data_IF_757931599006
#
_entry.id   IF_757931599006
#
_cell.length_a   1.000
_cell.length_b   1.000
_cell.length_c   1.000
_cell.angle_alpha   90.00
_cell.angle_beta   90.00
_cell.angle_gamma   90.00
#
_symmetry.space_group_name_H-M   'P 1'
#
loop_
_entity.id
_entity.type
_entity.pdbx_description
1 polymer ?
#
# COMPACT_ATOMS: atom_id res chain seq x y z
N UNK A 1 -4.71 3.17 -1.14
CA UNK A 1 -5.29 4.09 -0.80
C UNK A 1 -6.07 4.80 -1.98
N UNK A 2 -6.03 4.31 -3.18
CA UNK A 2 -6.50 5.03 -4.52
C UNK A 2 -7.72 4.08 -4.74
N UNK A 3 -7.26 2.78 -4.65
CA UNK A 3 -8.91 1.60 -4.36
C UNK A 3 -9.44 1.60 -3.38
N UNK A 4 -8.81 2.23 -2.13
CA UNK A 4 -10.14 1.69 -1.02
C UNK A 4 -10.74 3.06 -1.10
N UNK A 5 -10.35 4.52 -1.62
CA UNK A 5 -11.46 5.28 -2.10
C UNK A 5 -12.51 4.67 -3.19
N UNK A 6 -12.31 4.11 -4.42
CA UNK A 6 -13.12 3.72 -5.22
C UNK A 6 -14.37 2.44 -4.24
N UNK A 7 -13.13 1.64 -3.38
CA UNK A 7 -14.01 0.49 -3.23
C UNK A 7 -15.19 1.35 -1.85
N UNK A 8 -14.66 2.32 -1.32
CA UNK A 8 -15.70 3.28 -0.63
C UNK A 8 -16.85 3.70 -0.95
N UNK A 9 -16.64 4.11 -2.19
CA UNK A 9 -17.70 5.33 -3.41
C UNK A 9 -18.37 4.50 -4.24
N UNK A 10 -18.14 3.08 -3.92
CA UNK A 10 -18.63 2.04 -5.32
C UNK A 10 -18.53 2.12 -6.65
N UNK A 11 -17.31 2.80 -6.58
CA UNK A 11 -16.86 2.78 -8.37
C UNK A 11 -16.23 1.38 -8.79
N UNK A 12 -16.77 0.86 -9.94
CA UNK A 12 -15.89 -0.46 -10.73
C UNK A 12 -14.70 -0.04 -10.61
N UNK A 13 -13.85 -0.77 -10.54
CA UNK A 13 -12.37 -0.67 -10.36
C UNK A 13 -11.51 -1.90 -10.53
N UNK A 14 -10.65 -1.43 -10.79
CA UNK A 14 -9.11 -2.50 -10.81
C UNK A 14 -8.00 -2.21 -10.23
N UNK A 15 -7.45 -3.27 -9.72
CA UNK A 15 -6.21 -2.73 -9.37
C UNK A 15 -5.23 -4.08 -9.75
N UNK A 16 -3.84 -3.28 -10.05
CA UNK A 16 -2.69 -4.59 -10.48
C UNK A 16 -1.73 -3.96 -10.12
N UNK A 17 -1.16 -5.21 -9.34
CA UNK A 17 0.44 -5.21 -8.58
C UNK A 17 0.96 -6.09 -9.08
N UNK A 18 2.18 -6.18 -9.86
CA UNK A 18 3.47 -7.35 -10.00
C UNK A 18 3.94 -8.42 -8.99
N UNK A 19 3.79 -7.33 -7.84
CA UNK A 19 4.29 -8.68 -6.62
C UNK A 19 3.19 -9.67 -6.16
N UNK A 20 4.06 -10.72 -5.98
CA UNK A 20 3.07 -11.94 -5.87
C UNK A 20 1.97 -11.88 -4.46
N UNK A 21 2.89 -11.17 -3.18
CA UNK A 21 1.36 -11.20 -2.50
C UNK A 21 1.91 -9.49 -2.25
N UNK A 22 0.89 -9.06 -0.78
CA UNK A 22 1.25 -8.13 -0.39
C UNK A 22 2.61 -7.68 0.36
N UNK A 23 2.80 -6.54 0.81
CA UNK A 23 3.85 -6.38 1.21
C UNK A 23 3.81 -7.40 2.90
N UNK A 24 4.78 -7.67 3.75
CA UNK A 24 4.65 -7.81 4.97
C UNK A 24 5.88 -6.85 5.58
N UNK A 25 7.01 -6.91 4.78
CA UNK A 25 8.46 -6.07 5.39
C UNK A 25 8.40 -5.14 4.57
N UNK A 26 7.69 -4.11 4.77
CA UNK A 26 8.01 -2.59 3.56
C UNK A 26 9.21 -1.56 3.94
N UNK A 27 9.22 -0.56 3.33
CA UNK A 27 10.50 0.69 3.65
C UNK A 27 10.07 1.36 4.53
N UNK A 28 8.84 1.53 4.96
CA UNK A 28 8.05 3.39 5.24
C UNK A 28 6.84 2.47 6.88
N UNK A 29 7.23 3.51 7.85
CA UNK A 29 6.96 2.86 9.36
C UNK A 29 6.13 4.00 9.94
N UNK A 30 6.56 5.41 9.72
CA UNK A 30 5.98 6.37 10.27
C UNK A 30 4.19 7.13 9.64
N UNK A 31 3.47 7.00 10.25
CA UNK A 31 2.34 7.54 9.83
C UNK A 31 2.16 9.14 10.24
N UNK A 32 2.13 10.23 9.95
CA UNK A 32 1.48 11.35 10.74
C UNK A 32 0.53 11.49 10.86
N UNK A 33 0.14 12.38 11.67
CA UNK A 33 -1.19 12.63 12.85
C UNK A 33 -2.57 12.90 11.37
N UNK A 34 -2.44 13.32 10.84
CA UNK A 34 -3.43 13.57 9.58
C UNK A 34 -3.89 12.21 8.83
N UNK A 35 -2.09 11.44 8.65
CA UNK A 35 -2.62 10.34 7.60
C UNK A 35 -3.16 9.34 8.38
N UNK A 36 -3.64 9.32 9.88
CA UNK A 36 -4.29 8.87 11.23
C UNK A 36 -5.63 9.14 11.16
N UNK A 37 -5.71 10.50 10.44
CA UNK A 37 -7.10 10.86 10.79
C UNK A 37 -7.77 10.76 9.32
N UNK A 38 -6.76 10.51 8.44
CA UNK A 38 -7.91 10.12 7.57
C UNK A 38 -8.32 8.19 7.48
N UNK A 39 -7.14 7.56 7.60
CA UNK A 39 -7.45 6.30 8.11
C UNK A 39 -8.81 6.16 9.15
N UNK A 40 -8.33 6.75 9.76
CA UNK A 40 -9.83 6.72 10.75
C UNK A 40 -11.30 6.93 10.68
N UNK A 41 -11.07 7.70 9.62
CA UNK A 41 -12.50 8.62 8.25
C UNK A 41 -12.77 6.61 7.58
N UNK A 42 -12.25 6.13 7.46
CA UNK A 42 -12.32 4.96 6.84
C UNK A 42 -12.52 3.73 7.73
N UNK A 43 -12.91 4.01 9.20
CA UNK A 43 -12.76 2.81 10.00
C UNK A 43 -11.79 2.08 10.42
N UNK A 44 -10.60 1.89 9.76
CA UNK A 44 -9.23 1.11 9.51
C UNK A 44 -8.43 1.34 10.59
N UNK A 45 -8.11 2.96 11.38
CA UNK A 45 -7.51 3.25 11.91
C UNK A 45 -7.20 2.33 13.51
N UNK A 46 -8.40 1.94 13.80
CA UNK A 46 -7.99 1.02 15.26
C UNK A 46 -7.07 -0.07 14.92
N UNK A 47 -7.36 -1.02 14.06
CA UNK A 47 -6.21 -2.06 13.76
C UNK A 47 -5.19 -1.56 13.52
N UNK A 48 -4.70 -0.44 13.51
CA UNK A 48 -3.47 0.01 12.84
C UNK A 48 -2.32 0.36 13.86
N UNK A 49 -3.83 0.88 15.47
CA UNK A 49 -3.03 1.66 16.49
C UNK A 49 -3.08 0.47 17.48
N UNK A 50 -3.57 -0.46 16.99
CA UNK A 50 -3.61 -1.10 18.50
C UNK A 50 -1.90 -2.18 18.89
N UNK A 51 -1.22 -1.79 17.80
CA UNK A 51 0.10 -1.78 17.64
C UNK A 51 1.16 -1.35 17.35
N UNK A 52 0.87 -0.06 17.24
CA UNK A 52 1.41 1.17 16.36
C UNK A 52 2.25 1.53 17.64
N UNK A 53 3.90 2.03 17.51
CA UNK A 53 4.13 2.38 18.44
C UNK A 53 4.02 4.19 18.65
N UNK A 54 3.83 4.74 19.20
CA UNK A 54 3.61 6.02 19.09
C UNK A 54 5.15 7.18 19.28
N UNK A 55 5.16 8.13 18.76
CA UNK A 55 6.22 8.69 18.83
C UNK A 55 5.74 10.06 19.73
N UNK A 56 6.65 10.35 21.35
CA UNK A 56 5.84 11.47 21.69
C UNK A 56 6.93 12.04 22.20
N UNK A 57 8.30 12.14 21.54
CA UNK A 57 9.77 12.62 22.12
C UNK A 57 10.69 12.09 21.02
N UNK A 58 11.26 13.44 20.56
CA UNK A 58 12.98 13.12 20.41
C UNK A 58 13.65 13.44 21.14
N UNK A 59 14.99 12.90 21.42
CA UNK A 59 16.28 13.55 21.18
C UNK A 59 17.04 13.59 20.89
N UNK A 60 17.64 14.37 21.35
CA UNK A 60 19.04 14.85 20.22
C UNK A 60 20.04 15.17 20.88
N UNK A 61 21.20 13.74 20.14
CA UNK A 61 22.80 13.57 21.18
C UNK A 61 23.78 14.36 20.18
N UNK A 62 24.59 14.95 20.73
CA UNK A 62 25.62 15.19 19.70
C UNK A 62 27.59 15.03 20.74
N UNK A 63 27.99 15.11 19.92
CA UNK A 63 29.77 14.81 20.16
C UNK A 63 30.04 15.70 21.55
N UNK A 64 30.72 14.81 22.49
CA UNK A 64 30.95 15.86 23.37
C UNK A 64 32.19 16.74 23.71
N UNK A 65 33.00 16.38 22.40
CA UNK A 65 34.69 16.94 22.29
C UNK A 65 35.73 15.94 23.30
N UNK A 66 34.98 15.26 24.07
CA UNK A 66 36.15 13.78 24.54
C UNK A 66 36.45 12.90 24.23
N UNK A 67 35.51 12.48 23.06
CA UNK A 67 34.78 11.41 22.48
C UNK A 67 33.82 10.69 22.89
N UNK A 68 32.82 11.06 23.26
CA UNK A 68 31.81 10.58 23.87
C UNK A 68 30.81 11.04 23.03
N UNK A 69 28.92 11.08 23.63
CA UNK A 69 28.22 11.48 23.17
C UNK A 69 27.27 12.77 24.29
N UNK A 70 26.94 13.65 23.86
CA UNK A 70 25.92 13.87 25.14
C UNK A 70 24.91 14.47 24.63
N UNK A 71 23.19 14.53 25.54
CA UNK A 71 22.00 14.93 25.44
C UNK A 71 22.22 16.32 25.45
N UNK A 72 21.87 16.83 24.59
CA UNK A 72 21.80 18.30 23.77
C UNK A 72 20.32 18.47 24.03
N UNK A 73 19.37 18.10 23.40
CA UNK A 73 17.98 19.30 23.83
C UNK A 73 16.50 17.53 23.45
N UNK A 74 15.65 17.59 24.27
CA UNK A 74 14.31 17.00 24.21
C UNK A 74 13.06 17.69 23.66
N UNK A 75 12.78 17.18 22.70
CA UNK A 75 11.73 18.04 21.97
C UNK A 75 10.27 17.19 22.21
N UNK A 76 8.96 18.00 22.12
CA UNK A 76 7.69 16.95 21.87
C UNK A 76 7.36 16.91 20.61
N UNK A 77 7.26 15.56 20.02
CA UNK A 77 6.68 15.23 18.78
C UNK A 77 5.39 15.42 18.74
N UNK A 78 4.71 15.23 19.64
CA UNK A 78 2.71 15.68 19.66
C UNK A 78 2.52 16.66 20.76
N UNK A 79 1.29 17.66 20.30
CA UNK A 79 1.19 18.34 20.96
C UNK A 79 -0.78 18.11 20.49
N UNK A 80 -1.68 18.74 21.57
CA UNK A 80 -3.04 18.44 21.49
C UNK A 80 -3.64 19.66 20.05
N UNK A 81 -2.63 20.48 19.77
CA UNK A 81 -2.93 21.67 18.54
C UNK A 81 -2.36 20.75 17.24
N UNK A 82 -1.49 20.15 17.33
CA UNK A 82 -1.24 19.09 15.86
C UNK A 82 -2.36 18.28 15.31
N UNK A 83 -3.08 17.74 16.21
CA UNK A 83 -4.42 16.65 16.19
C UNK A 83 -4.81 15.78 16.95
N UNK A 84 -5.73 14.97 16.90
CA UNK A 84 -6.19 14.15 17.62
C UNK A 84 -5.43 13.29 18.32
N UNK A 85 -4.49 12.21 16.99
CA UNK A 85 -3.35 11.38 16.87
C UNK A 85 -2.08 11.73 17.30
N UNK A 86 -1.23 11.00 17.46
CA UNK A 86 0.23 11.56 17.52
C UNK A 86 0.67 10.50 16.38
N UNK A 87 1.50 11.41 16.04
CA UNK A 87 2.63 10.68 15.13
C UNK A 87 3.24 8.90 15.78
N UNK A 88 3.02 8.06 14.93
CA UNK A 88 3.09 6.79 15.23
C UNK A 88 3.66 5.92 14.63
N UNK A 89 4.51 5.12 14.39
CA UNK A 89 5.13 4.13 13.91
C UNK A 89 4.91 2.26 13.95
N UNK A 90 4.51 1.82 12.81
CA UNK A 90 4.21 0.75 12.45
C UNK A 90 4.53 -0.35 11.45
N UNK A 91 4.41 -1.30 11.28
CA UNK A 91 5.04 -1.78 10.07
C UNK A 91 4.27 -1.96 8.49
N UNK A 92 4.94 -1.63 7.45
CA UNK A 92 3.82 -0.63 6.35
C UNK A 92 2.97 -1.95 6.00
N UNK A 93 3.27 -3.54 6.16
CA UNK A 93 2.60 -4.29 5.73
C UNK A 93 1.19 -4.99 6.57
N UNK A 94 1.26 -3.74 7.96
CA UNK A 94 -0.03 -4.21 8.50
C UNK A 94 -1.12 -2.91 8.12
N UNK A 95 -0.25 -1.57 7.80
CA UNK A 95 -1.07 -0.72 6.97
C UNK A 95 -2.17 -1.50 5.41
N UNK A 96 -0.68 -1.47 4.94
CA UNK A 96 -1.54 -2.10 3.56
C UNK A 96 -2.56 -3.39 4.25
N UNK A 97 -2.27 -4.70 5.14
CA UNK A 97 -3.16 -5.33 5.28
C UNK A 97 -4.72 -4.74 5.39
N UNK A 98 -4.68 -3.37 6.91
CA UNK A 98 -5.97 -2.73 6.57
C UNK A 98 -6.75 -2.39 5.88
N UNK A 99 -5.70 -1.62 4.86
CA UNK A 99 -6.54 -1.35 3.12
C UNK A 99 -6.81 -2.64 2.80
N UNK A 100 -6.54 -3.25 2.56
CA UNK A 100 -6.87 -4.90 1.87
C UNK A 100 -8.23 -5.05 2.54
N UNK A 101 -8.14 -5.58 3.90
CA UNK A 101 -9.66 -5.83 4.32
C UNK A 101 -10.73 -4.80 4.43
N UNK A 102 -10.46 -3.65 4.22
CA UNK A 102 -10.77 -2.49 3.87
C UNK A 102 -11.90 -2.25 2.33
N UNK A 103 -11.30 -2.31 1.67
CA UNK A 103 -11.27 -2.70 0.43
C UNK A 103 -12.48 -3.95 0.19
N UNK A 104 -12.21 -4.85 0.43
CA UNK A 104 -12.69 -6.25 0.54
C UNK A 104 -14.25 -6.01 1.60
N UNK A 105 -14.28 -5.34 2.72
CA UNK A 105 -15.48 -5.09 3.38
C UNK A 105 -16.39 -4.19 2.94
N UNK A 106 -15.92 -3.12 2.23
CA UNK A 106 -16.85 -1.69 1.23
C UNK A 106 -17.61 -2.66 0.04
N UNK A 107 -16.77 -3.20 -0.84
CA UNK A 107 -16.90 -3.68 -2.18
C UNK A 107 -16.78 -4.99 -2.50
N UNK A 108 -15.64 -5.67 -1.87
CA UNK A 108 -15.26 -6.87 -2.81
C UNK A 108 -14.14 -6.51 -3.12
N UNK A 109 -13.28 -5.43 -3.71
CA UNK A 109 -12.27 -5.18 -4.10
C UNK A 109 -10.96 -5.70 -4.17
N UNK A 110 -10.61 -6.53 -4.42
CA UNK A 110 -9.08 -7.26 -4.57
C UNK A 110 -8.18 -6.92 -5.36
N UNK A 111 -6.88 -7.04 -4.75
CA UNK A 111 -5.92 -6.53 -5.65
C UNK A 111 -5.17 -7.94 -6.88
N UNK A 112 -5.42 -7.46 -8.28
CA UNK A 112 -4.81 -8.65 -9.11
C UNK A 112 -3.38 -8.70 -9.03
N UNK A 113 -2.86 -9.45 -8.58
CA UNK A 113 -1.71 -10.14 -7.81
C UNK A 113 -0.36 -10.49 -9.48
N UNK A 114 0.42 -10.38 -9.51
CA UNK A 114 1.14 -10.57 -10.61
C UNK A 114 0.84 -10.44 -12.27
N UNK A 115 0.36 -9.14 -12.24
CA UNK A 115 -0.17 -8.13 -13.85
C UNK A 115 0.71 -6.84 -13.74
N UNK A 116 0.96 -6.75 -14.40
CA UNK A 116 2.14 -5.92 -15.11
C UNK A 116 1.14 -4.81 -16.19
N UNK A 117 1.89 -3.44 -16.05
CA UNK A 117 1.07 -2.79 -17.20
C UNK A 117 1.82 -2.69 -18.12
N UNK A 118 2.05 -3.07 -19.30
CA UNK A 118 3.10 -2.66 -20.40
C UNK A 118 2.86 -1.96 -21.52
N UNK A 119 1.20 -1.62 -21.70
CA UNK A 119 1.51 -0.49 -22.63
C UNK A 119 0.24 0.15 -22.34
N UNK A 120 0.44 1.94 -23.14
CA UNK A 120 -0.99 2.63 -22.71
C UNK A 120 -1.21 3.70 -23.90
N UNK A 121 -2.42 3.49 -24.15
CA UNK A 121 -2.76 3.87 -25.16
C UNK A 121 -4.34 4.75 -25.26
N UNK A 122 -4.00 6.75 -25.48
CA UNK A 122 -5.55 7.44 -25.02
C UNK A 122 -5.61 7.58 -26.50
N UNK A 123 -7.13 7.44 -26.79
CA UNK A 123 -7.97 8.36 -28.07
C UNK A 123 -8.51 9.70 -27.64
N UNK A 124 -7.44 10.52 -28.11
CA UNK A 124 -7.81 11.69 -27.45
C UNK A 124 -9.11 12.38 -28.16
N UNK A 125 -9.40 11.76 -29.23
CA UNK A 125 -11.12 12.37 -29.93
C UNK A 125 -12.32 11.73 -28.62
N UNK A 126 -11.89 10.94 -28.34
CA UNK A 126 -12.90 10.80 -26.61
C UNK A 126 -13.18 11.37 -25.84
N UNK A 127 -12.07 11.87 -25.24
CA UNK A 127 -11.63 12.10 -23.75
C UNK A 127 -12.79 12.79 -23.17
N UNK A 128 -13.37 13.52 -23.87
CA UNK A 128 -14.47 14.94 -23.15
C UNK A 128 -16.17 13.64 -23.50
N UNK A 129 -15.95 12.36 -24.09
CA UNK A 129 -17.30 11.57 -23.79
C UNK A 129 -16.93 10.90 -22.81
N UNK A 130 -18.10 11.33 -21.67
CA UNK A 130 -18.38 10.69 -20.17
C UNK A 130 -19.02 9.53 -20.28
N UNK A 131 -19.58 8.75 -21.45
CA UNK A 131 -19.54 7.61 -21.73
C UNK A 131 -18.45 6.91 -22.59
N UNK A 132 -17.63 7.20 -22.80
CA UNK A 132 -16.11 6.81 -23.78
C UNK A 132 -15.45 5.92 -22.77
N UNK A 133 -14.92 4.97 -23.31
CA UNK A 133 -13.65 4.43 -22.18
C UNK A 133 -12.32 4.82 -22.99
N UNK A 134 -11.54 6.22 -23.28
CA UNK A 134 -10.61 6.69 -24.13
C UNK A 134 -9.44 6.05 -24.06
N UNK A 135 -9.25 5.71 -22.68
CA UNK A 135 -7.67 4.82 -22.33
C UNK A 135 -7.93 3.34 -22.54
N UNK A 136 -6.82 2.57 -23.27
CA UNK A 136 -6.61 1.50 -23.26
C UNK A 136 -5.19 0.74 -22.57
N UNK A 137 -5.38 0.09 -22.10
CA UNK A 137 -4.26 -0.60 -21.09
C UNK A 137 -4.13 -1.86 -21.13
N UNK A 138 -2.85 -2.21 -21.83
CA UNK A 138 -2.97 -3.47 -22.01
C UNK A 138 -1.67 -4.45 -20.99
N UNK A 139 -2.15 -5.05 -20.27
CA UNK A 139 -1.36 -5.75 -19.04
C UNK A 139 -0.81 -7.12 -19.47
N UNK A 140 0.15 -7.16 -18.79
CA UNK A 140 0.78 -9.31 -18.91
C UNK A 140 0.87 -9.86 -17.88
N UNK A 141 -0.29 -10.20 -17.71
CA UNK A 141 -0.59 -11.68 -16.47
C UNK A 141 0.80 -12.04 -16.31
N UNK A 142 1.97 -12.25 -15.47
CA UNK A 142 3.02 -12.63 -15.57
C UNK A 142 3.11 -14.51 -15.51
N UNK A 143 3.87 -14.85 -15.84
CA UNK A 143 4.00 -16.21 -15.94
C UNK A 143 4.91 -16.49 -14.32
N UNK A 144 4.89 -17.58 -14.02
CA UNK A 144 5.61 -18.09 -12.82
C UNK A 144 7.12 -17.43 -12.49
N UNK A 145 7.72 -17.73 -13.73
CA UNK A 145 9.24 -17.36 -13.94
C UNK A 145 9.56 -15.86 -13.48
N UNK A 146 8.84 -15.40 -14.45
CA UNK A 146 9.05 -13.59 -14.19
C UNK A 146 7.90 -12.90 -12.98
N UNK A 147 6.71 -13.95 -12.51
CA UNK A 147 6.27 -13.50 -10.93
C UNK A 147 7.75 -13.79 -9.91
N UNK A 148 8.34 -14.71 -10.04
CA UNK A 148 9.27 -14.83 -9.19
C UNK A 148 10.99 -13.82 -8.89
N UNK A 149 10.99 -13.58 -10.36
CA UNK A 149 12.02 -12.43 -10.90
C UNK A 149 11.19 -10.92 -10.25
N UNK A 150 9.79 -10.59 -10.44
CA UNK A 150 9.38 -9.97 -9.75
C UNK A 150 9.45 -9.33 -8.59
N UNK A 151 9.10 -10.20 -8.02
CA UNK A 151 8.87 -10.58 -6.37
C UNK A 151 10.34 -10.89 -5.67
N UNK A 152 11.51 -10.81 -6.83
CA UNK A 152 13.10 -10.91 -5.34
C UNK A 152 13.28 -10.41 -4.63
N UNK A 153 12.75 -9.50 -4.26
CA UNK A 153 12.72 -8.60 -2.93
C UNK A 153 11.66 -8.96 -1.44
N UNK A 154 10.65 -9.80 -1.78
CA UNK A 154 9.82 -9.67 -1.29
C UNK A 154 10.30 -11.28 -0.26
N UNK A 155 9.89 -11.09 1.29
CA UNK A 155 10.24 -11.76 2.32
C UNK A 155 8.33 -12.34 2.98
N UNK A 156 8.21 -13.19 2.41
CA UNK A 156 6.99 -13.94 3.10
C UNK A 156 6.85 -14.74 4.72
N UNK A 157 6.58 -14.40 5.34
CA UNK A 157 6.99 -14.85 6.98
C UNK A 157 5.91 -15.95 6.45
N UNK A 158 6.86 -17.19 7.61
CA UNK A 158 6.19 -18.56 7.67
C UNK A 158 6.07 -18.67 9.55
N UNK A 159 4.82 -19.28 9.86
CA UNK A 159 4.20 -20.08 10.97
C UNK A 159 5.82 -20.38 11.92
N UNK A 160 5.77 -19.84 12.74
CA UNK A 160 7.07 -19.80 13.72
C UNK A 160 8.33 -18.33 13.63
N UNK A 161 7.79 -17.81 12.29
CA UNK A 161 9.07 -16.62 12.24
C UNK A 161 8.33 -15.00 13.17
N UNK A 162 9.35 -14.33 13.42
CA UNK A 162 9.07 -13.23 14.68
C UNK A 162 8.13 -12.10 14.21
N UNK A 163 7.82 -12.43 12.38
CA UNK A 163 7.06 -11.16 12.40
C UNK A 163 6.07 -11.88 11.11
N UNK A 164 5.61 -13.14 12.02
CA UNK A 164 4.42 -13.82 11.06
C UNK A 164 3.19 -13.25 11.95
N UNK A 165 2.13 -13.15 11.19
CA UNK A 165 0.42 -12.69 11.59
C UNK A 165 -0.50 -13.47 10.95
N UNK A 166 -0.93 -14.06 12.12
CA UNK A 166 -2.20 -15.40 11.37
C UNK A 166 -3.48 -14.46 10.57
N UNK A 167 -3.65 -13.30 10.78
CA UNK A 167 -4.24 -12.43 10.19
C UNK A 167 -3.82 -12.44 8.58
N UNK A 168 -2.67 -12.44 8.25
CA UNK A 168 -2.13 -12.13 7.14
C UNK A 168 -2.44 -13.34 5.81
N UNK A 169 -2.45 -14.72 6.50
CA UNK A 169 -2.64 -15.58 5.99
C UNK A 169 -3.72 -15.47 4.87
N UNK A 170 -4.69 -15.16 4.63
CA UNK A 170 -5.34 -14.71 3.46
C UNK A 170 -4.76 -13.76 2.18
N UNK A 171 -3.54 -13.53 2.19
CA UNK A 171 -2.76 -12.71 1.96
C UNK A 171 -1.47 -13.14 1.29
N UNK A 172 -1.12 -14.66 1.72
CA UNK A 172 -0.24 -15.18 1.29
C UNK A 172 0.06 -16.17 0.40
N UNK A 173 -1.10 -16.01 -0.22
CA UNK A 173 -0.92 -16.62 -1.46
C UNK A 173 -1.79 -16.23 -2.73
N UNK A 174 -1.29 -15.92 -4.02
CA UNK A 174 -1.74 -15.69 -4.99
C UNK A 174 -2.87 -16.50 -5.44
N UNK A 175 -3.92 -15.50 -5.95
CA UNK A 175 -5.08 -15.85 -6.90
C UNK A 175 -4.72 -16.04 -8.13
N UNK A 176 -5.00 -17.30 -9.25
CA UNK A 176 -4.23 -17.86 -10.32
C UNK A 176 -5.91 -17.21 -11.14
N UNK A 177 -5.05 -16.22 -11.94
CA UNK A 177 -6.59 -15.76 -13.39
C UNK A 177 -6.82 -16.78 -13.87
N UNK A 178 -5.66 -17.76 -14.30
CA UNK A 178 -5.98 -18.80 -15.95
C UNK A 178 -5.64 -17.86 -16.63
N UNK A 179 -4.85 -16.94 -17.00
CA UNK A 179 -4.48 -16.07 -17.89
C UNK A 179 -2.78 -16.01 -17.98
N UNK A 180 -2.40 -16.52 -16.96
CA UNK A 180 -0.77 -16.49 -16.48
C UNK A 180 0.15 -16.57 -18.02
N UNK A 181 1.11 -16.30 -18.87
CA UNK A 181 1.34 -15.65 -19.79
C UNK A 181 0.89 -14.77 -21.00
N UNK A 182 -0.47 -14.46 -20.79
CA UNK A 182 -0.91 -13.89 -21.32
C UNK A 182 -1.35 -12.50 -21.63
N UNK A 183 -1.80 -11.78 -22.60
CA UNK A 183 -1.72 -10.94 -22.72
C UNK A 183 -3.29 -10.02 -22.96
N UNK A 184 -3.86 -8.45 -21.95
CA UNK A 184 -5.33 -8.36 -21.59
C UNK A 184 -5.02 -6.50 -22.10
N UNK A 185 -6.18 -6.98 -23.03
CA UNK A 185 -6.41 -4.59 -22.90
C UNK A 185 -8.05 -4.39 -22.39
N UNK A 186 -7.55 -3.54 -21.23
CA UNK A 186 -8.47 -2.95 -20.01
C UNK A 186 -8.44 -1.87 -21.04
N UNK A 187 -10.60 -1.55 -21.21
CA UNK A 187 -10.77 -0.18 -21.54
C UNK A 187 -11.15 0.58 -20.66
N UNK A 188 -10.67 1.85 -20.03
CA UNK A 188 -11.24 2.60 -18.65
C UNK A 188 -11.59 3.70 -18.74
N UNK A 189 -11.99 4.60 -17.93
CA UNK A 189 -12.20 5.62 -18.33
C UNK A 189 -11.09 6.46 -17.67
N UNK A 190 -10.30 6.25 -16.29
CA UNK A 190 -9.96 6.69 -15.91
C UNK A 190 -8.78 5.88 -15.62
N UNK A 191 -6.89 6.03 -15.33
CA UNK A 191 -5.97 5.62 -15.03
C UNK A 191 -5.48 6.37 -13.67
N UNK A 192 -4.97 5.57 -12.72
CA UNK A 192 -4.25 6.39 -12.03
C UNK A 192 -3.12 5.54 -11.62
N UNK A 193 -1.59 5.89 -12.16
CA UNK A 193 -0.31 5.41 -11.89
C UNK A 193 -0.17 5.72 -10.52
N UNK A 194 0.42 4.26 -9.93
CA UNK A 194 0.80 4.33 -8.09
C UNK A 194 2.06 3.12 -8.75
N UNK A 195 2.51 3.06 -9.01
CA UNK A 195 3.69 1.61 -9.52
C UNK A 195 5.03 2.16 -9.52
N UNK A 196 5.23 3.53 -8.72
CA UNK A 196 6.67 3.95 -7.75
C UNK A 196 7.13 4.66 -8.51
N UNK A 197 8.50 5.09 -7.53
CA UNK A 197 9.65 6.01 -8.31
C UNK A 197 10.51 5.99 -10.07
N UNK A 198 10.02 4.77 -10.23
CA UNK A 198 9.97 4.30 -11.87
C UNK A 198 8.90 4.15 -13.16
N UNK A 199 8.08 4.85 -12.85
CA UNK A 199 6.50 4.93 -13.74
C UNK A 199 6.94 5.31 -15.11
#
# INVERSE_FOLDING_TARGET
MAALWMARCGVNARIIDTNITKTYRGRADGLQPRTTEILASFGIAKDILETACSVHESTFWADDGEGGIQHVVRVSEWSPDLGRYPLITTCQGRVERCMLDGMKHYNNLEVERGVKAVDLEVDESTVEDLDAFPIAVTVHHLPEEELLEASTHQTIPQPGDFNYEAEDDAYRTRHLSGKEGSNETIRAKYVIGADGARS
#
